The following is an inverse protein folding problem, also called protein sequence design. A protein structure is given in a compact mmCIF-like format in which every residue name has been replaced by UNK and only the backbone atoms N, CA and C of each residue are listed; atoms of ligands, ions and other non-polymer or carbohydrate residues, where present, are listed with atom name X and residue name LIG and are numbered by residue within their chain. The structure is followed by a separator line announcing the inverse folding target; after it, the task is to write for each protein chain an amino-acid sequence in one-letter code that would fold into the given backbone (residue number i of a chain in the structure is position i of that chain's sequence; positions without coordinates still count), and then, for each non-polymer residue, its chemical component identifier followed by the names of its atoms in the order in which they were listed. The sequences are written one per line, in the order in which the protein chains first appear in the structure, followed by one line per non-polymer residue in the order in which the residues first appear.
data_IF_269735533884
#
_entry.id   IF_269735533884
#
_cell.length_a   1.000
_cell.length_b   1.000
_cell.length_c   1.000
_cell.angle_alpha   90.00
_cell.angle_beta   90.00
_cell.angle_gamma   90.00
#
_symmetry.space_group_name_H-M   'P 1'
#
loop_
_entity.id
_entity.type
_entity.pdbx_description
1 polymer ?
#
# COMPACT_ATOMS: atom_id res chain seq x y z
N UNK A 1 -1.41 14.77 -3.58
CA UNK A 1 -1.12 13.90 -4.83
C UNK A 1 0.61 12.87 -4.32
N UNK A 2 -0.38 11.32 -4.65
CA UNK A 2 0.76 10.39 -4.27
C UNK A 2 1.52 10.28 -5.86
N UNK A 3 2.60 10.35 -5.80
CA UNK A 3 3.48 9.60 -7.38
C UNK A 3 4.02 8.50 -6.94
N UNK A 4 3.76 7.36 -7.52
CA UNK A 4 4.44 5.87 -7.31
C UNK A 4 4.88 5.93 -8.29
N UNK A 5 6.30 4.64 -8.34
CA UNK A 5 7.60 4.57 -9.64
C UNK A 5 7.56 3.16 -9.88
N UNK A 6 7.39 2.39 -10.27
CA UNK A 6 7.93 1.16 -11.02
C UNK A 6 8.02 0.84 -11.99
N UNK A 7 8.87 0.56 -13.35
CA UNK A 7 8.84 0.61 -14.52
C UNK A 7 10.04 0.06 -15.06
N UNK A 8 9.78 0.27 -16.78
CA UNK A 8 11.12 0.03 -17.28
C UNK A 8 12.53 1.21 -16.75
N UNK A 9 13.32 1.12 -16.31
CA UNK A 9 14.92 1.56 -15.92
C UNK A 9 15.56 2.01 -16.94
N UNK A 10 15.77 2.89 -17.89
CA UNK A 10 16.94 2.75 -18.69
C UNK A 10 16.75 4.43 -19.41
N UNK A 11 18.21 4.92 -19.41
CA UNK A 11 18.73 5.93 -19.64
C UNK A 11 17.81 7.34 -18.66
N UNK A 12 19.09 8.03 -17.96
CA UNK A 12 18.34 8.86 -16.94
C UNK A 12 17.61 8.43 -16.23
N UNK A 13 16.83 7.23 -15.63
CA UNK A 13 16.46 6.46 -14.90
C UNK A 13 17.48 6.53 -13.45
N UNK A 14 16.99 6.74 -12.14
CA UNK A 14 17.95 6.16 -11.01
C UNK A 14 17.35 4.74 -10.49
N UNK A 15 18.29 4.13 -9.65
CA UNK A 15 18.10 3.23 -9.09
C UNK A 15 16.43 3.19 -7.91
N UNK A 16 15.43 3.51 -8.51
CA UNK A 16 14.04 3.58 -7.54
C UNK A 16 13.00 2.91 -7.83
N UNK A 17 13.00 1.89 -8.46
CA UNK A 17 12.04 1.23 -8.66
C UNK A 17 11.33 0.67 -6.83
N UNK A 18 9.81 0.72 -7.07
CA UNK A 18 9.19 1.01 -5.88
C UNK A 18 8.70 2.12 -5.24
N UNK A 19 9.71 3.15 -5.72
CA UNK A 19 9.59 4.35 -4.45
C UNK A 19 8.35 4.77 -4.46
N UNK A 20 8.25 6.28 -4.18
CA UNK A 20 7.42 7.06 -3.87
C UNK A 20 7.71 8.00 -3.30
N UNK A 21 6.87 9.33 -3.80
CA UNK A 21 6.70 10.84 -3.19
C UNK A 21 5.52 11.35 -3.03
N UNK A 22 5.44 12.11 -1.81
CA UNK A 22 4.01 12.23 -1.61
C UNK A 22 3.40 14.13 -1.88
N UNK A 23 3.20 14.82 -2.36
CA UNK A 23 2.69 15.79 -2.44
C UNK A 23 1.80 16.43 -1.16
N UNK A 24 1.69 17.09 -0.62
CA UNK A 24 0.63 17.44 0.53
C UNK A 24 0.53 19.08 0.69
N UNK A 25 -0.45 19.91 0.38
CA UNK A 25 -0.67 20.86 0.85
C UNK A 25 0.13 21.86 0.08
N UNK A 26 0.89 21.58 -1.23
CA UNK A 26 1.65 22.15 -1.91
C UNK A 26 3.22 21.92 -1.74
N UNK A 27 3.79 21.03 -0.77
CA UNK A 27 4.83 20.51 -0.82
C UNK A 27 5.05 19.39 -0.70
N UNK A 28 6.25 18.78 -1.56
CA UNK A 28 6.87 17.50 -1.24
C UNK A 28 6.88 16.63 -0.04
N UNK A 29 6.06 17.05 0.66
CA UNK A 29 6.27 16.25 2.72
C UNK A 29 7.10 15.37 2.39
N UNK A 30 6.90 14.09 1.81
CA UNK A 30 7.70 12.99 1.41
C UNK A 30 8.54 13.06 0.18
N UNK A 31 9.71 13.22 -0.14
CA UNK A 31 10.78 13.44 -1.29
C UNK A 31 11.24 12.66 -1.89
N UNK A 32 12.19 12.84 -2.85
CA UNK A 32 13.48 11.97 -3.26
C UNK A 32 14.31 13.00 -3.23
N UNK A 33 15.29 11.47 -2.85
CA UNK A 33 16.69 12.70 -2.78
C UNK A 33 17.32 13.26 -3.70
N UNK A 34 16.64 13.38 -4.89
CA UNK A 34 16.78 14.20 -6.10
C UNK A 34 17.63 13.84 -6.79
N UNK A 35 18.78 14.78 -7.47
CA UNK A 35 19.81 14.66 -8.36
C UNK A 35 20.88 15.26 -8.19
N UNK A 36 22.13 14.91 -9.04
CA UNK A 36 23.33 15.99 -9.27
C UNK A 36 24.11 16.37 -10.28
N UNK A 37 24.96 16.62 -10.86
CA UNK A 37 25.56 17.18 -11.87
C UNK A 37 26.40 16.00 -12.09
N UNK A 38 26.14 15.25 -13.26
CA UNK A 38 26.53 13.34 -13.71
C UNK A 38 28.37 13.49 -13.52
N UNK A 39 29.13 13.65 -13.77
CA UNK A 39 30.88 13.53 -13.07
C UNK A 39 31.09 13.22 -11.66
N UNK A 40 29.89 14.33 -10.74
CA UNK A 40 29.98 14.40 -9.48
C UNK A 40 30.26 12.67 -9.13
N UNK A 41 30.82 12.74 -8.10
CA UNK A 41 30.91 11.08 -7.24
C UNK A 41 29.92 10.60 -6.37
N UNK A 42 28.86 12.06 -6.26
CA UNK A 42 27.52 11.56 -5.97
C UNK A 42 26.32 11.11 -6.28
N UNK A 43 26.58 11.71 -7.69
CA UNK A 43 25.57 11.17 -8.81
C UNK A 43 25.63 9.60 -8.54
N UNK A 44 27.25 8.96 -8.86
CA UNK A 44 27.26 7.49 -9.07
C UNK A 44 26.55 7.19 -7.33
N UNK A 45 27.41 7.60 -6.71
CA UNK A 45 27.43 6.81 -5.26
C UNK A 45 25.76 7.02 -4.21
N UNK A 46 25.34 8.10 -4.32
CA UNK A 46 24.31 8.10 -3.71
C UNK A 46 23.03 8.74 -4.23
N UNK A 47 23.02 9.44 -5.24
CA UNK A 47 21.90 10.25 -6.02
C UNK A 47 20.86 9.18 -6.88
N UNK A 48 21.67 8.57 -7.89
CA UNK A 48 21.20 6.78 -8.44
C UNK A 48 20.89 5.99 -7.81
N UNK A 49 21.50 5.76 -6.60
CA UNK A 49 21.28 4.18 -5.83
C UNK A 49 20.06 4.48 -5.04
N UNK A 50 19.60 3.26 -4.81
CA UNK A 50 18.56 3.16 -4.15
C UNK A 50 18.35 3.70 -2.91
N UNK A 51 19.58 4.03 -2.03
CA UNK A 51 19.46 4.78 -0.69
C UNK A 51 18.73 5.82 -0.24
N UNK A 52 18.75 6.80 -1.90
CA UNK A 52 18.67 8.16 -2.11
C UNK A 52 16.96 8.49 -2.42
N UNK A 53 16.05 6.86 -2.43
CA UNK A 53 14.96 6.63 -2.76
C UNK A 53 13.73 6.15 -1.54
N UNK A 54 12.60 6.40 -2.12
CA UNK A 54 11.47 5.65 -0.18
C UNK A 54 11.12 4.03 -0.70
N UNK A 55 12.26 3.39 -0.64
CA UNK A 55 12.15 2.24 -0.78
C UNK A 55 12.33 0.89 -0.08
N UNK A 56 12.42 -0.07 -0.20
CA UNK A 56 12.76 -1.07 1.07
C UNK A 56 14.22 -1.67 0.29
N UNK A 57 15.06 -1.63 1.35
CA UNK A 57 16.24 -2.43 0.94
C UNK A 57 16.56 -3.69 1.39
N UNK A 58 17.09 -4.84 1.02
CA UNK A 58 17.34 -6.09 1.58
C UNK A 58 18.98 -6.05 2.47
N UNK A 59 19.06 -5.88 3.73
CA UNK A 59 20.89 -6.10 3.89
C UNK A 59 21.60 -5.01 3.56
N UNK A 60 21.13 -3.54 3.45
CA UNK A 60 21.53 -2.49 3.00
C UNK A 60 21.73 -2.25 1.39
N UNK A 61 20.98 -2.82 0.78
CA UNK A 61 21.12 -3.76 -0.54
C UNK A 61 19.78 -3.36 -1.19
N UNK A 62 19.64 -2.47 -2.22
CA UNK A 62 18.47 -2.28 -3.79
C UNK A 62 18.39 -2.81 -4.82
N UNK A 63 18.35 -2.26 -5.58
CA UNK A 63 19.03 -2.73 -7.14
C UNK A 63 20.20 -2.71 -7.12
N UNK A 64 20.54 -3.71 -7.47
CA UNK A 64 21.64 -3.75 -8.21
C UNK A 64 22.71 -2.36 -8.81
N UNK A 65 23.77 -2.24 -8.79
CA UNK A 65 24.54 -0.94 -9.19
C UNK A 65 24.92 -1.38 -10.49
N UNK A 66 24.98 -2.50 -10.95
CA UNK A 66 25.68 -2.94 -12.04
C UNK A 66 24.31 -2.29 -13.38
N UNK A 67 22.82 -1.94 -12.76
CA UNK A 67 22.29 -0.71 -13.40
C UNK A 67 22.45 0.05 -13.66
N UNK A 68 23.48 1.11 -12.90
CA UNK A 68 23.78 2.25 -13.34
C UNK A 68 24.10 2.34 -14.74
N UNK A 69 24.98 1.38 -15.55
CA UNK A 69 25.59 1.68 -16.46
C UNK A 69 24.89 0.15 -17.44
N UNK A 70 24.07 -0.58 -17.32
CA UNK A 70 23.75 -1.83 -18.00
C UNK A 70 21.94 -1.56 -18.15
N UNK A 71 21.44 -0.41 -17.19
CA UNK A 71 19.93 -0.62 -17.05
C UNK A 71 19.03 -1.39 -16.22
N UNK A 72 18.09 -1.36 -15.86
CA UNK A 72 17.23 -2.87 -15.53
C UNK A 72 16.84 -3.58 -16.86
N UNK A 73 17.17 -5.11 -16.79
CA UNK A 73 17.07 -5.77 -17.96
C UNK A 73 15.82 -6.11 -17.43
N UNK A 74 15.17 -6.01 -16.38
CA UNK A 74 14.00 -6.91 -16.00
C UNK A 74 12.79 -5.88 -15.39
N UNK A 75 12.10 -5.35 -15.94
CA UNK A 75 11.25 -4.55 -15.73
C UNK A 75 10.30 -4.35 -14.85
N UNK A 76 10.50 -2.88 -13.86
CA UNK A 76 9.23 -3.12 -12.87
C UNK A 76 8.13 -2.59 -13.24
N UNK A 77 7.17 -2.48 -12.67
CA UNK A 77 5.36 -2.50 -13.38
C UNK A 77 4.90 -1.93 -12.11
N UNK A 78 3.71 -0.86 -12.88
CA UNK A 78 2.39 -0.54 -11.92
C UNK A 78 0.99 -1.08 -12.39
N UNK A 79 0.41 -1.62 -11.75
CA UNK A 79 -0.28 -2.72 -12.17
C UNK A 79 -2.25 -1.97 -11.39
N UNK A 80 -3.28 -1.69 -11.82
CA UNK A 80 -4.22 -1.79 -11.29
C UNK A 80 -4.78 -0.48 -10.73
N UNK A 81 -4.25 0.74 -11.57
CA UNK A 81 -4.76 2.22 -11.00
C UNK A 81 -6.11 1.96 -11.11
N UNK A 82 -6.58 2.52 -9.83
CA UNK A 82 -8.41 2.59 -9.67
C UNK A 82 -8.65 4.13 -8.69
N UNK A 83 -9.31 4.58 -9.69
CA UNK A 83 -10.16 6.11 -8.82
C UNK A 83 -11.23 6.04 -8.56
N UNK A 84 -11.70 5.91 -7.43
CA UNK A 84 -13.09 5.65 -7.02
C UNK A 84 -13.39 7.36 -6.14
N UNK A 85 -12.42 8.50 -5.93
CA UNK A 85 -12.89 9.12 -5.17
C UNK A 85 -11.95 8.79 -4.23
N UNK A 86 -12.79 9.11 -2.72
CA UNK A 86 -12.36 8.92 -1.41
C UNK A 86 -11.36 7.46 -1.51
N UNK A 87 -11.32 6.83 -2.75
CA UNK A 87 -10.79 4.98 -2.49
C UNK A 87 -9.76 5.41 -3.71
N UNK A 88 -8.81 5.48 -3.65
CA UNK A 88 -7.88 4.94 -4.54
C UNK A 88 -6.94 3.69 -4.64
N UNK A 89 -6.41 3.27 -5.97
CA UNK A 89 -5.26 1.80 -5.48
C UNK A 89 -4.41 1.58 -6.70
N UNK A 90 -3.16 1.34 -6.14
CA UNK A 90 -2.27 1.01 -7.63
C UNK A 90 -1.34 -0.16 -6.92
N UNK A 91 -0.89 -1.24 -7.44
CA UNK A 91 0.00 -1.95 -7.10
C UNK A 91 1.30 -1.84 -7.88
N UNK A 92 2.35 -1.58 -6.90
CA UNK A 92 3.70 -1.19 -7.70
C UNK A 92 4.80 -2.63 -7.67
N UNK A 93 5.15 -2.91 -8.70
CA UNK A 93 5.76 -4.36 -8.99
C UNK A 93 7.32 -4.19 -9.28
N UNK A 94 8.56 -4.34 -7.94
CA UNK A 94 9.65 -3.67 -8.70
C UNK A 94 10.41 -5.38 -8.54
N UNK A 95 9.71 -6.50 -8.19
CA UNK A 95 10.46 -7.68 -8.18
C UNK A 95 11.53 -7.58 -9.65
N UNK A 96 11.42 -7.43 -11.04
CA UNK A 96 12.41 -7.95 -11.68
C UNK A 96 13.27 -6.88 -11.43
N UNK A 97 13.51 -5.36 -11.06
CA UNK A 97 14.84 -4.65 -10.78
C UNK A 97 15.37 -5.13 -9.84
N UNK A 98 14.92 -5.27 -8.68
CA UNK A 98 15.22 -6.12 -7.14
C UNK A 98 15.39 -7.71 -7.69
N UNK A 99 15.62 -8.02 -8.94
CA UNK A 99 15.50 -9.61 -8.91
C UNK A 99 16.88 -10.29 -8.66
N UNK A 100 17.94 -9.63 -7.83
CA UNK A 100 19.20 -10.30 -7.24
C UNK A 100 19.22 -10.60 -5.62
N UNK A 101 17.84 -9.75 -5.21
CA UNK A 101 17.78 -10.51 -3.92
C UNK A 101 16.43 -10.69 -3.43
N UNK A 102 15.22 -10.26 -4.34
CA UNK A 102 13.78 -10.34 -4.22
C UNK A 102 13.39 -11.22 -5.20
N UNK A 103 12.78 -12.60 -4.68
CA UNK A 103 11.75 -12.99 -5.69
C UNK A 103 9.98 -12.42 -5.30
N UNK A 104 10.15 -11.11 -4.54
CA UNK A 104 8.90 -10.73 -4.21
C UNK A 104 9.07 -9.51 -3.98
N UNK A 105 9.11 -8.03 -4.96
CA UNK A 105 9.29 -6.85 -4.07
C UNK A 105 7.80 -6.26 -4.47
N UNK A 106 6.69 -5.92 -4.02
CA UNK A 106 5.12 -6.08 -4.34
C UNK A 106 4.90 -5.06 -3.12
N UNK A 107 4.52 -3.43 -3.61
CA UNK A 107 3.76 -2.39 -2.94
C UNK A 107 2.77 -1.46 -3.13
N UNK A 108 1.84 -1.86 -2.53
CA UNK A 108 0.19 -2.14 -2.83
C UNK A 108 0.18 -0.71 -1.85
N UNK A 109 -0.46 0.21 -2.57
CA UNK A 109 -0.74 1.65 -2.44
C UNK A 109 -1.73 1.98 -1.99
N UNK A 110 -3.17 1.49 -1.30
CA UNK A 110 -4.43 1.41 -0.64
C UNK A 110 -4.79 3.37 0.13
N UNK A 111 -5.23 4.24 -1.04
CA UNK A 111 -5.72 5.38 -0.08
C UNK A 111 -6.82 5.44 -0.12
N UNK A 112 -7.25 5.39 1.02
CA UNK A 112 -8.98 5.62 1.51
C UNK A 112 -8.97 6.94 2.53
N UNK A 113 -9.91 7.99 1.91
CA UNK A 113 -9.81 9.21 3.03
C UNK A 113 -8.48 9.96 2.61
N UNK A 114 -8.19 9.96 4.07
CA UNK A 114 -7.71 10.94 4.56
C UNK A 114 -6.01 9.90 4.79
N UNK A 115 -6.00 8.82 4.61
CA UNK A 115 -5.02 7.96 5.00
C UNK A 115 -4.58 6.96 3.56
N UNK A 116 -3.05 6.95 3.27
CA UNK A 116 -2.53 5.93 2.24
C UNK A 116 -2.25 4.93 3.40
N UNK A 117 -2.47 3.95 3.02
CA UNK A 117 -2.14 2.61 3.43
C UNK A 117 -1.02 1.86 2.65
N UNK A 118 0.13 2.00 3.22
CA UNK A 118 1.72 1.02 2.29
C UNK A 118 1.96 -0.05 2.53
N UNK A 119 1.06 -1.44 1.74
CA UNK A 119 1.35 -2.74 1.99
C UNK A 119 2.32 -3.65 1.20
N UNK A 120 3.47 -3.79 2.19
CA UNK A 120 4.46 -4.44 1.73
C UNK A 120 4.39 -5.83 1.43
N UNK A 121 4.68 -6.69 0.24
CA UNK A 121 4.56 -8.00 0.34
C UNK A 121 5.94 -8.79 -0.06
N UNK A 122 6.92 -9.43 0.37
CA UNK A 122 8.49 -8.97 0.34
C UNK A 122 8.92 -10.46 0.57
N UNK A 123 9.80 -10.72 -0.81
CA UNK A 123 10.07 -12.40 -0.35
C UNK A 123 11.60 -12.02 -1.15
N UNK A 124 12.40 -12.85 -0.57
CA UNK A 124 14.11 -12.52 -0.82
C UNK A 124 14.47 -14.09 -0.95
N UNK A 125 15.59 -14.26 -1.34
CA UNK A 125 16.16 -15.62 -1.97
C UNK A 125 16.92 -16.25 -0.20
N UNK A 126 16.69 -15.35 0.42
CA UNK A 126 17.99 -15.45 1.42
C UNK A 126 17.68 -15.32 3.22
N UNK A 127 17.34 -15.56 4.08
CA UNK A 127 17.08 -14.63 5.21
C UNK A 127 18.03 -13.80 5.51
N UNK A 128 17.46 -12.34 5.93
CA UNK A 128 18.15 -11.59 6.27
C UNK A 128 17.60 -10.13 6.77
N UNK A 129 18.05 -8.84 6.72
CA UNK A 129 17.16 -7.77 7.61
C UNK A 129 16.28 -7.17 6.69
N UNK A 130 15.57 -6.70 6.79
CA UNK A 130 14.59 -5.41 5.59
C UNK A 130 14.65 -4.17 6.50
N UNK A 131 14.97 -2.75 5.40
CA UNK A 131 14.71 -1.79 5.80
C UNK A 131 14.14 -1.09 5.05
N UNK A 132 13.20 0.17 5.46
CA UNK A 132 12.71 0.92 4.93
C UNK A 132 13.31 2.57 5.03
N UNK A 133 13.35 2.88 3.71
CA UNK A 133 13.94 4.34 3.40
C UNK A 133 12.62 5.36 3.41
N UNK A 134 12.81 6.74 4.22
CA UNK A 134 11.93 7.66 4.24
C UNK A 134 12.69 9.27 4.32
N UNK A 135 12.52 9.77 3.07
CA UNK A 135 13.32 10.94 2.60
C UNK A 135 12.35 11.95 2.88
N UNK A 136 12.23 12.75 3.79
CA UNK A 136 11.31 13.85 4.54
C UNK A 136 11.32 15.54 4.57
N UNK A 137 10.54 15.93 3.93
CA UNK A 137 10.55 17.24 3.91
C UNK A 137 10.08 18.10 4.31
N UNK A 138 10.32 18.48 5.86
CA UNK A 138 10.33 19.24 7.18
C UNK A 138 10.96 18.76 8.01
N UNK A 139 9.89 19.23 9.01
CA UNK A 139 10.65 18.79 10.36
C UNK A 139 10.21 17.79 11.01
N UNK A 140 11.39 16.91 11.00
CA UNK A 140 10.73 15.40 11.73
C UNK A 140 10.41 15.20 13.12
N UNK A 141 9.08 14.61 13.43
CA UNK A 141 9.50 14.96 15.11
C UNK A 141 8.43 13.39 15.43
N UNK A 142 9.56 12.36 16.15
CA UNK A 142 9.04 10.91 16.88
C UNK A 142 7.85 11.25 17.87
N UNK A 143 7.04 10.87 17.99
CA UNK A 143 5.99 10.49 19.35
C UNK A 143 5.50 9.19 19.59
N UNK A 144 5.68 8.87 20.46
CA UNK A 144 5.39 7.52 20.69
C UNK A 144 6.13 6.37 19.30
N UNK A 145 4.87 5.84 18.86
CA UNK A 145 5.13 4.87 17.61
C UNK A 145 5.40 5.62 16.39
N UNK A 146 4.63 6.33 16.48
CA UNK A 146 4.23 8.03 15.01
C UNK A 146 5.70 8.86 15.00
N UNK A 147 5.71 8.63 13.52
CA UNK A 147 7.12 10.16 13.14
C UNK A 147 5.54 11.30 12.49
N UNK A 148 5.84 12.30 12.74
CA UNK A 148 5.12 13.61 12.79
C UNK A 148 6.47 14.18 11.74
N UNK A 149 5.91 14.78 10.01
CA UNK A 149 6.27 15.61 9.49
C UNK A 149 5.73 16.22 9.25
N UNK A 150 6.29 17.98 9.45
CA UNK A 150 5.30 19.15 9.22
C UNK A 150 6.36 20.08 8.37
N UNK A 151 5.76 20.59 7.49
CA UNK A 151 6.30 21.81 7.01
C UNK A 151 4.89 22.66 6.31
N UNK A 152 5.14 23.84 6.98
CA UNK A 152 4.16 25.26 7.11
C UNK A 152 2.91 24.62 6.94
N UNK A 153 1.93 24.48 6.41
CA UNK A 153 1.03 24.16 6.20
C UNK A 153 0.38 22.67 6.00
N UNK A 154 1.21 21.92 5.64
CA UNK A 154 1.70 20.40 5.24
C UNK A 154 2.15 19.39 6.85
N UNK A 155 1.37 18.56 6.76
CA UNK A 155 1.79 18.29 8.02
C UNK A 155 1.14 16.03 7.54
N UNK A 156 1.86 15.63 8.07
CA UNK A 156 1.52 14.00 7.74
C UNK A 156 1.93 12.99 9.12
N UNK A 157 1.66 12.08 9.52
CA UNK A 157 2.20 11.25 10.35
C UNK A 157 2.68 9.48 9.49
N UNK A 158 3.79 9.12 9.68
CA UNK A 158 3.80 7.65 9.30
C UNK A 158 3.72 7.33 10.30
N UNK A 159 3.23 5.58 10.12
CA UNK A 159 3.09 5.09 11.43
C UNK A 159 2.90 3.50 10.91
N UNK A 160 4.27 3.04 10.88
CA UNK A 160 4.13 1.47 11.30
C UNK A 160 3.37 0.65 11.79
N UNK A 161 2.69 -0.31 11.29
CA UNK A 161 1.51 -1.09 12.21
C UNK A 161 2.34 -2.84 11.99
N UNK A 162 2.56 -2.95 10.85
CA UNK A 162 3.16 -4.08 10.96
C UNK A 162 4.53 -4.56 9.93
N UNK A 163 5.14 -5.21 10.26
CA UNK A 163 5.01 -6.43 11.61
C UNK A 163 5.05 -6.47 12.30
N UNK A 164 5.66 -5.24 12.72
CA UNK A 164 6.25 -4.24 14.55
C UNK A 164 5.59 -3.03 14.43
N UNK A 165 5.32 -2.72 15.64
CA UNK A 165 5.36 -0.46 15.81
C UNK A 165 7.07 -0.59 15.86
N UNK A 166 6.91 1.46 15.13
CA UNK A 166 8.27 1.56 15.62
C UNK A 166 8.58 1.38 17.10
N UNK A 167 9.54 1.55 17.73
CA UNK A 167 9.72 1.09 18.98
C UNK A 167 9.13 2.23 19.76
N UNK A 168 8.52 2.43 20.68
CA UNK A 168 7.55 4.33 21.56
C UNK A 168 8.81 5.08 21.70
N UNK A 169 9.80 4.74 21.90
CA UNK A 169 10.78 5.89 23.17
C UNK A 169 12.24 5.64 21.88
N UNK A 170 13.09 6.64 22.66
CA UNK A 170 14.38 6.51 22.15
C UNK A 170 15.36 5.37 22.49
N UNK A 171 14.85 4.73 23.61
CA UNK A 171 15.62 3.83 24.54
C UNK A 171 14.98 2.47 23.70
N UNK A 172 15.71 2.44 22.57
CA UNK A 172 15.98 1.16 21.50
C UNK A 172 15.48 -0.01 21.86
N UNK A 173 16.83 -0.31 23.08
CA UNK A 173 16.63 -1.57 23.76
C UNK A 173 16.15 -2.41 24.50
N UNK A 174 14.62 -1.32 24.91
CA UNK A 174 13.62 -1.23 25.55
C UNK A 174 12.63 -2.35 25.16
N UNK A 175 12.58 -1.78 23.49
CA UNK A 175 12.04 -2.66 22.50
C UNK A 175 12.58 -3.38 21.41
N UNK A 176 13.25 -4.66 21.35
CA UNK A 176 14.31 -5.20 20.80
C UNK A 176 13.53 -5.94 19.77
N UNK A 177 12.49 -5.87 19.30
CA UNK A 177 10.92 -6.76 18.78
C UNK A 177 10.71 -5.83 18.17
N UNK A 178 10.62 -4.58 18.44
CA UNK A 178 10.29 -3.55 17.81
C UNK A 178 10.97 -2.50 16.26
N UNK A 179 10.39 -2.11 15.33
CA UNK A 179 11.24 -1.01 14.89
C UNK A 179 12.10 -0.13 15.05
N UNK A 180 13.36 -0.13 14.77
CA UNK A 180 14.22 0.83 15.24
C UNK A 180 14.36 1.57 14.20
N UNK A 181 15.16 2.81 14.38
CA UNK A 181 14.87 3.93 13.13
C UNK A 181 17.14 4.63 12.96
N UNK A 182 17.10 4.55 12.24
CA UNK A 182 18.76 5.03 11.75
C UNK A 182 18.60 6.59 11.19
N UNK A 183 18.97 7.05 11.49
CA UNK A 183 19.36 9.05 10.89
C UNK A 183 20.66 8.47 9.84
N UNK A 184 19.94 8.91 8.40
CA UNK A 184 21.22 8.71 8.02
C UNK A 184 21.64 10.02 7.06
N UNK A 185 22.86 11.11 7.24
CA UNK A 185 23.41 11.85 6.53
C UNK A 185 23.38 11.81 5.02
N UNK A 186 23.13 12.00 4.24
CA UNK A 186 23.03 13.05 2.35
C UNK A 186 23.50 14.08 2.02
N UNK A 187 24.25 14.07 1.00
CA UNK A 187 24.14 15.39 0.50
C UNK A 187 22.72 15.90 -0.07
N UNK A 188 22.93 17.16 0.23
CA UNK A 188 21.86 17.80 -0.51
C UNK A 188 21.90 18.24 -2.18
N UNK A 189 21.02 18.22 -2.84
CA UNK A 189 20.72 18.55 -4.26
C UNK A 189 21.73 19.14 -5.12
N UNK A 190 21.91 20.22 -4.13
CA UNK A 190 22.89 21.71 -4.06
C UNK A 190 24.18 21.50 -4.46
N UNK A 191 24.38 20.26 -3.14
CA UNK A 191 25.74 19.96 -2.70
C UNK A 191 26.48 21.04 -1.97
N UNK A 192 25.46 21.96 -1.68
CA UNK A 192 26.36 23.03 -0.62
C UNK A 192 25.81 22.08 1.23
N UNK A 193 25.08 20.93 1.18
CA UNK A 193 25.24 20.79 2.86
C UNK A 193 25.19 19.26 2.52
N UNK A 194 24.46 18.69 3.66
CA UNK A 194 23.88 17.55 3.91
C UNK A 194 22.18 17.64 4.91
N UNK A 195 21.80 16.74 4.38
CA UNK A 195 20.16 16.40 4.79
C UNK A 195 20.46 15.00 5.35
N UNK A 196 19.13 14.94 6.31
CA UNK A 196 18.50 13.64 6.76
C UNK A 196 17.49 12.60 6.17
N UNK A 197 17.64 11.82 6.33
CA UNK A 197 16.64 10.75 5.81
C UNK A 197 17.03 9.45 6.86
N UNK A 198 15.37 8.49 7.03
CA UNK A 198 15.54 7.99 7.98
C UNK A 198 15.46 6.56 7.52
N UNK A 199 15.98 5.04 7.78
CA UNK A 199 15.70 3.95 7.91
C UNK A 199 15.42 3.40 8.85
N UNK A 200 13.87 2.71 8.40
CA UNK A 200 13.16 1.99 9.68
C UNK A 200 13.80 0.05 9.48
N UNK A 201 14.11 -0.04 10.38
CA UNK A 201 14.98 -1.37 10.44
C UNK A 201 14.03 -2.62 10.75
N UNK A 202 13.72 -3.75 10.65
CA UNK A 202 13.33 -5.22 11.25
C UNK A 202 14.64 -5.32 12.07
N UNK A 203 14.29 -5.63 13.50
CA UNK A 203 14.90 -6.33 14.16
C UNK A 203 15.29 -7.84 14.07
N UNK A 204 14.02 -8.30 13.05
CA UNK A 204 14.18 -9.74 12.55
C UNK A 204 15.00 -10.29 11.35
N UNK A 205 16.15 -10.91 11.28
CA UNK A 205 16.45 -11.98 9.95
C UNK A 205 14.99 -12.80 9.64
N UNK A 206 14.89 -12.25 8.27
CA UNK A 206 13.65 -13.24 7.42
C UNK A 206 14.18 -13.16 6.26
N UNK A 207 13.12 -13.80 5.45
CA UNK A 207 13.27 -13.97 4.21
C UNK A 207 11.54 -13.39 3.43
N UNK A 208 10.72 -13.52 4.37
CA UNK A 208 9.54 -13.22 3.79
C UNK A 208 8.39 -11.73 4.92
N UNK A 209 8.19 -11.18 4.53
CA UNK A 209 7.21 -9.95 5.70
C UNK A 209 6.22 -9.48 4.82
N UNK A 210 5.09 -9.31 5.33
CA UNK A 210 4.17 -8.28 4.82
C UNK A 210 3.87 -7.26 5.96
N UNK A 211 4.96 -6.27 5.22
CA UNK A 211 4.74 -4.99 5.98
C UNK A 211 2.83 -4.18 5.73
N UNK A 212 3.16 -3.54 6.89
CA UNK A 212 2.21 -2.22 6.93
C UNK A 212 2.27 -0.85 7.60
N UNK A 213 2.37 -0.08 6.57
CA UNK A 213 2.62 1.68 6.97
C UNK A 213 0.88 2.29 6.77
N UNK A 214 0.75 3.18 8.03
CA UNK A 214 -0.55 4.29 7.16
C UNK A 214 0.29 5.84 7.13
N UNK A 215 0.17 6.38 6.29
CA UNK A 215 0.37 7.56 6.28
C UNK A 215 -0.86 8.43 6.32
N UNK A 216 -0.74 9.34 7.61
CA UNK A 216 -1.83 9.64 7.97
C UNK A 216 -1.88 11.35 6.74
N UNK A 217 -2.43 11.82 6.42
CA UNK A 217 -3.07 13.21 5.59
C UNK A 217 -3.51 13.95 7.49
N UNK A 218 -3.01 15.01 7.44
CA UNK A 218 -3.57 15.59 8.22
C UNK A 218 -3.99 17.45 7.46
N UNK A 219 -4.80 17.48 7.58
CA UNK A 219 -5.98 19.13 7.33
C UNK A 219 -5.31 20.17 7.93
N UNK A 220 -4.69 20.48 9.16
CA UNK A 220 -3.79 21.36 9.88
C UNK A 220 -2.77 20.34 10.38
N UNK A 221 -1.61 21.01 10.76
CA UNK A 221 -0.30 20.90 11.58
C UNK A 221 -0.98 20.26 13.15
N UNK A 222 -2.06 21.22 13.24
CA UNK A 222 -2.06 20.76 15.16
C UNK A 222 -3.33 20.07 15.25
N UNK A 223 -3.61 19.33 13.97
CA UNK A 223 -4.84 18.41 14.21
C UNK A 223 -4.73 17.02 15.41
N UNK A 224 -5.46 16.80 15.98
CA UNK A 224 -5.57 16.09 16.93
C UNK A 224 -6.00 14.80 17.01
N UNK A 225 -7.42 15.05 16.59
CA UNK A 225 -8.33 14.10 16.16
C UNK A 225 -7.93 12.94 14.79
N UNK A 226 -7.07 12.19 15.17
CA UNK A 226 -6.30 11.21 13.91
C UNK A 226 -7.63 10.37 13.80
N UNK A 227 -7.15 8.90 12.34
CA UNK A 227 -7.69 8.09 12.60
C UNK A 227 -7.13 7.34 14.01
N UNK A 228 -8.19 6.41 14.51
CA UNK A 228 -7.94 5.28 15.50
C UNK A 228 -7.65 4.18 14.91
N UNK A 229 -6.42 3.34 15.14
CA UNK A 229 -6.12 2.09 14.37
C UNK A 229 -5.80 1.21 15.47
N UNK A 230 -6.90 -0.04 15.32
CA UNK A 230 -6.58 -1.12 16.00
C UNK A 230 -5.74 -2.20 15.08
N UNK A 231 -4.44 -2.93 15.81
CA UNK A 231 -4.11 -4.24 15.41
C UNK A 231 -4.85 -5.53 15.40
N UNK A 232 -4.86 -5.97 14.41
CA UNK A 232 -5.69 -7.28 14.48
C UNK A 232 -5.63 -8.57 13.73
N UNK A 233 -5.55 -9.63 14.27
CA UNK A 233 -4.96 -11.08 13.41
C UNK A 233 -5.98 -11.96 13.76
N UNK A 234 -5.78 -13.32 13.07
CA UNK A 234 -6.47 -14.55 12.82
C UNK A 234 -5.54 -15.49 12.14
N UNK A 235 -6.24 -16.86 12.21
CA UNK A 235 -5.73 -17.45 11.04
C UNK A 235 -5.25 -17.28 9.64
N UNK A 236 -3.84 -17.30 9.45
CA UNK A 236 -3.40 -16.79 8.11
C UNK A 236 -4.26 -15.17 7.92
N UNK A 237 -4.80 -14.33 8.70
CA UNK A 237 -4.03 -12.87 8.12
C UNK A 237 -3.90 -12.20 9.22
N UNK A 238 -3.58 -10.89 8.98
CA UNK A 238 -3.62 -10.20 9.57
C UNK A 238 -4.16 -8.93 9.63
N UNK A 239 -4.65 -7.59 10.44
CA UNK A 239 -5.45 -6.58 9.88
C UNK A 239 -5.50 -5.06 10.74
N UNK A 240 -6.47 -4.22 9.93
CA UNK A 240 -6.75 -3.09 10.75
C UNK A 240 -7.94 -2.93 11.13
N UNK A 241 -8.62 -2.26 12.21
CA UNK A 241 -9.48 -2.05 12.59
C UNK A 241 -10.07 -0.12 12.55
N UNK A 242 -9.95 0.22 11.98
CA UNK A 242 -10.15 1.68 11.56
C UNK A 242 -10.99 2.73 11.83
N UNK A 243 -11.02 3.37 13.08
CA UNK A 243 -12.54 4.73 13.17
C UNK A 243 -12.28 5.77 13.59
N UNK A 244 -12.69 6.13 12.66
CA UNK A 244 -12.57 7.84 12.28
C UNK A 244 -13.88 8.66 11.84
N UNK A 245 -14.23 9.70 12.56
CA UNK A 245 -15.42 10.77 12.11
C UNK A 245 -17.10 9.51 11.90
N UNK A 246 -17.12 9.05 12.71
CA UNK A 246 -18.29 7.88 12.69
C UNK A 246 -18.67 6.49 11.93
N UNK A 247 -16.93 6.44 11.20
CA UNK A 247 -16.74 5.60 10.30
C UNK A 247 -16.30 4.50 10.60
N UNK A 248 -16.46 3.42 10.52
CA UNK A 248 -15.31 1.73 10.87
C UNK A 248 -15.08 1.28 9.32
N UNK A 249 -13.94 1.10 9.29
CA UNK A 249 -13.34 0.45 8.06
C UNK A 249 -12.27 -0.34 8.65
N UNK A 250 -12.85 -1.66 8.18
CA UNK A 250 -11.72 -3.21 8.96
C UNK A 250 -10.91 -3.47 7.42
N UNK A 251 -9.74 -3.33 7.35
CA UNK A 251 -8.38 -3.78 6.34
C UNK A 251 -8.26 -5.03 6.54
N UNK A 252 -8.23 -6.61 5.79
CA UNK A 252 -7.76 -7.60 5.88
C UNK A 252 -6.24 -7.85 4.74
N UNK A 253 -5.50 -8.13 5.42
CA UNK A 253 -3.91 -9.05 4.69
C UNK A 253 -4.83 -10.13 4.88
N UNK A 254 -4.21 -10.68 3.55
CA UNK A 254 -4.45 -12.75 3.39
C UNK A 254 -2.91 -12.86 3.54
N UNK A 255 -2.70 -13.57 4.42
CA UNK A 255 -1.38 -14.14 4.97
C UNK A 255 -0.81 -15.35 3.82
N UNK A 256 -1.64 -15.93 3.15
CA UNK A 256 -1.81 -17.26 2.32
C UNK A 256 -0.99 -16.66 1.30
N UNK A 257 -2.18 -15.94 0.68
CA UNK A 257 -1.85 -14.97 -0.80
C UNK A 257 -0.44 -14.80 -1.32
N UNK A 258 0.29 -15.33 -0.78
CA UNK A 258 1.93 -14.77 -1.06
C UNK A 258 2.17 -15.92 -1.90
N UNK A 259 1.52 -16.64 -2.21
CA UNK A 259 2.44 -17.90 -3.54
C UNK A 259 2.76 -18.90 -2.79
N UNK A 260 3.20 -18.65 -1.26
CA UNK A 260 4.09 -19.68 -0.58
C UNK A 260 3.81 -20.91 -0.83
N UNK A 261 3.06 -21.29 -1.02
CA UNK A 261 2.71 -22.93 -1.06
C UNK A 261 1.11 -22.67 -2.54
N UNK A 262 1.59 -23.18 -4.05
CA UNK A 262 0.94 -22.83 -5.09
C UNK A 262 -0.25 -23.90 -5.55
N UNK A 263 -0.10 -25.08 -4.61
CA UNK A 263 -1.28 -25.73 -4.73
C UNK A 263 -2.87 -26.11 -3.02
N UNK A 264 -2.03 -25.01 -2.68
CA UNK A 264 -2.84 -24.47 -1.38
C UNK A 264 -3.78 -23.48 -1.58
N UNK A 265 -5.12 -23.33 -0.94
CA UNK A 265 -6.29 -22.64 -1.43
C UNK A 265 -5.75 -21.28 -0.32
N UNK A 266 -6.05 -20.24 -0.59
CA UNK A 266 -5.30 -18.90 0.18
C UNK A 266 -6.82 -18.59 0.58
N UNK A 267 -8.00 -19.17 1.28
CA UNK A 267 -9.24 -19.08 1.76
C UNK A 267 -8.69 -18.59 3.01
N UNK A 268 -9.38 -17.15 3.76
CA UNK A 268 -9.49 -16.77 5.06
C UNK A 268 -10.33 -16.68 5.66
N UNK A 269 -10.55 -16.51 6.65
CA UNK A 269 -12.14 -15.95 7.64
C UNK A 269 -11.84 -15.00 8.75
N UNK A 270 -11.85 -13.81 8.06
CA UNK A 270 -11.61 -12.59 9.29
C UNK A 270 -12.88 -11.93 9.60
N UNK A 271 -12.84 -12.09 10.95
CA UNK A 271 -14.66 -11.51 11.15
C UNK A 271 -15.84 -11.84 10.61
N UNK A 272 -16.11 -13.12 10.52
CA UNK A 272 -17.22 -14.01 9.88
C UNK A 272 -17.16 -13.84 8.22
N UNK A 273 -16.52 -12.73 7.46
CA UNK A 273 -16.21 -13.11 6.47
C UNK A 273 -15.27 -14.46 5.83
N UNK A 274 -15.83 -14.93 4.53
CA UNK A 274 -14.81 -16.22 3.77
C UNK A 274 -14.24 -15.47 2.73
N UNK A 275 -12.91 -15.46 1.71
CA UNK A 275 -12.21 -14.67 1.04
C UNK A 275 -11.50 -15.12 0.79
N UNK A 276 -11.03 -15.12 -0.68
CA UNK A 276 -9.99 -15.50 -1.50
C UNK A 276 -8.66 -14.19 -1.45
N UNK A 277 -9.38 -13.03 -1.39
CA UNK A 277 -8.48 -12.05 -1.53
C UNK A 277 -6.96 -12.02 -1.03
N UNK A 278 -6.20 -11.03 -1.84
CA UNK A 278 -5.42 -10.59 -1.21
C UNK A 278 -5.40 -9.90 -0.06
N UNK A 279 -6.22 -8.03 -0.22
CA UNK A 279 -6.33 -7.76 0.45
C UNK A 279 -8.21 -7.18 0.42
N UNK A 280 -8.53 -7.14 1.22
CA UNK A 280 -9.85 -7.14 1.70
C UNK A 280 -10.57 -5.63 2.56
N UNK A 281 -10.89 -4.70 2.06
CA UNK A 281 -11.38 -3.62 2.86
C UNK A 281 -12.54 -3.37 2.96
N UNK A 282 -13.68 -3.12 4.20
CA UNK A 282 -14.91 -2.90 4.28
C UNK A 282 -14.74 -1.96 5.12
N UNK A 283 -16.36 -1.17 4.54
CA UNK A 283 -16.60 0.32 5.65
C UNK A 283 -17.82 0.10 5.90
N UNK A 284 -17.89 0.60 6.82
CA UNK A 284 -19.53 0.70 7.57
C UNK A 284 -19.84 1.81 8.70
N UNK A 285 -20.85 2.23 9.29
CA UNK A 285 -21.15 3.31 9.97
C UNK A 285 -20.79 2.96 11.57
N UNK A 286 -20.52 3.78 12.48
CA UNK A 286 -19.63 3.42 13.77
C UNK A 286 -21.01 2.75 14.49
N UNK A 287 -21.19 1.97 14.95
CA UNK A 287 -22.31 1.21 15.71
C UNK A 287 -23.02 0.20 14.76
N UNK A 288 -22.66 0.28 13.85
CA UNK A 288 -23.32 -0.94 12.99
C UNK A 288 -22.34 -1.85 12.54
N UNK A 289 -23.16 -3.25 12.04
CA UNK A 289 -22.37 -4.21 11.68
C UNK A 289 -21.68 -4.44 10.49
N UNK A 290 -20.32 -4.99 10.41
CA UNK A 290 -19.56 -4.44 8.88
C UNK A 290 -20.80 -5.92 7.81
N UNK A 291 -21.63 -6.54 8.22
CA UNK A 291 -22.48 -7.04 7.70
C UNK A 291 -23.48 -6.11 6.97
N UNK A 292 -23.55 -5.04 7.25
CA UNK A 292 -24.39 -4.03 6.36
C UNK A 292 -23.95 -3.19 5.44
N UNK A 293 -22.75 -3.47 5.37
CA UNK A 293 -21.35 -2.40 4.91
C UNK A 293 -22.04 -2.72 3.08
N UNK A 294 -21.82 -1.71 2.94
CA UNK A 294 -22.47 -1.63 1.37
C UNK A 294 -20.49 -0.98 0.42
N UNK A 295 -19.47 -0.61 1.12
CA UNK A 295 -18.48 0.17 0.15
C UNK A 295 -17.49 -0.88 0.91
N UNK A 296 -17.32 -1.54 -0.35
CA UNK A 296 -15.81 -2.58 -0.58
C UNK A 296 -14.98 -2.57 -1.55
N UNK A 297 -13.37 -2.88 -1.14
CA UNK A 297 -12.57 -2.98 -1.52
C UNK A 297 -11.81 -4.58 -1.81
N UNK A 298 -11.96 -5.00 -2.73
CA UNK A 298 -11.32 -6.82 -3.14
C UNK A 298 -10.04 -6.28 -4.23
N UNK A 299 -9.18 -6.65 -3.61
CA UNK A 299 -7.80 -6.60 -3.96
C UNK A 299 -7.42 -8.54 -4.61
N UNK A 300 -7.51 -8.36 -5.81
CA UNK A 300 -6.90 -9.94 -6.42
C UNK A 300 -7.96 -11.02 -6.25
N UNK A 301 -9.40 -10.69 -5.71
CA UNK A 301 -10.09 -11.60 -5.19
C UNK A 301 -11.21 -12.55 -6.09
N UNK A 302 -11.42 -13.37 -6.24
CA UNK A 302 -12.72 -14.34 -6.88
C UNK A 302 -14.42 -14.65 -6.13
N UNK A 303 -13.42 -14.36 -4.58
CA UNK A 303 -14.96 -14.43 -4.11
C UNK A 303 -15.08 -13.98 -2.71
N UNK A 304 -16.07 -13.17 -2.08
CA UNK A 304 -15.97 -12.66 -0.55
C UNK A 304 -17.70 -12.91 -0.36
N UNK A 305 -17.86 -14.38 0.76
CA UNK A 305 -19.22 -14.37 1.49
C UNK A 305 -19.16 -13.99 2.83
N UNK A 306 -20.43 -13.88 3.50
CA UNK A 306 -20.02 -14.08 4.79
C UNK A 306 -21.75 -14.92 5.15
N UNK A 307 -21.12 -16.04 5.96
CA UNK A 307 -22.63 -16.48 6.48
C UNK A 307 -22.74 -17.82 4.88
N UNK A 308 -24.34 -17.45 4.46
CA UNK A 308 -25.03 -18.93 3.49
C UNK A 308 -24.84 -17.14 2.60
N UNK A 309 -24.45 -16.26 1.72
CA UNK A 309 -24.41 -15.49 1.62
C UNK A 309 -23.29 -14.82 0.57
N UNK A 310 -23.57 -14.94 -0.90
CA UNK A 310 -22.10 -14.38 -1.90
C UNK A 310 -22.18 -12.92 -1.97
N UNK A 311 -21.25 -11.68 -1.45
CA UNK A 311 -21.12 -10.69 -1.34
C UNK A 311 -20.56 -10.25 -3.06
N UNK A 312 -19.31 -11.02 -3.52
CA UNK A 312 -19.05 -10.93 -4.64
C UNK A 312 -18.60 -12.60 -5.29
N UNK A 313 -18.56 -12.40 -6.07
CA UNK A 313 -18.14 -14.19 -6.86
C UNK A 313 -18.07 -13.92 -8.39
N UNK A 314 -16.99 -14.49 -8.81
CA UNK A 314 -16.42 -14.01 -9.95
C UNK A 314 -15.24 -15.66 -10.73
N UNK A 315 -15.47 -15.81 -11.94
CA UNK A 315 -14.55 -16.86 -12.80
C UNK A 315 -13.25 -16.49 -12.11
N UNK A 316 -13.13 -15.66 -11.97
CA UNK A 316 -11.33 -14.61 -12.31
C UNK A 316 -11.14 -14.29 -10.98
N UNK A 317 -9.98 -13.54 -10.52
CA UNK A 317 -8.97 -13.05 -10.03
C UNK A 317 -9.55 -11.97 -10.52
N UNK A 318 -10.27 -10.57 -9.75
CA UNK A 318 -10.42 -9.26 -9.52
C UNK A 318 -9.82 -8.36 -9.06
N UNK A 319 -9.79 -7.07 -9.52
CA UNK A 319 -9.53 -5.53 -8.39
C UNK A 319 -10.87 -4.67 -8.54
N UNK A 320 -11.67 -4.64 -7.26
CA UNK A 320 -13.14 -4.14 -7.48
C UNK A 320 -12.94 -3.63 -6.49
N UNK A 321 -13.59 -2.13 -7.06
CA UNK A 321 -14.27 -1.31 -5.69
C UNK A 321 -15.57 -1.07 -5.96
N UNK A 322 -16.36 -1.58 -4.76
CA UNK A 322 -17.88 -1.03 -4.64
C UNK A 322 -18.35 0.23 -4.06
N UNK A 323 -18.86 0.80 -4.71
CA UNK A 323 -20.02 1.92 -3.63
C UNK A 323 -21.69 2.15 -3.87
N UNK A 324 -22.24 2.26 -3.22
CA UNK A 324 -24.03 2.24 -3.07
C UNK A 324 -24.01 3.83 -2.70
N UNK A 325 -24.71 4.57 -3.51
CA UNK A 325 -24.66 5.99 -3.74
C UNK A 325 -25.74 6.33 -4.75
N UNK A 326 -27.49 6.75 -3.38
CA UNK A 326 -28.20 7.01 -3.67
C UNK A 326 -28.99 6.29 -4.57
N UNK A 327 -28.90 4.85 -3.97
CA UNK A 327 -29.85 3.95 -4.92
C UNK A 327 -28.97 3.29 -6.20
N UNK A 328 -27.69 4.27 -6.27
CA UNK A 328 -26.77 3.90 -7.81
C UNK A 328 -25.60 3.42 -7.00
N UNK A 329 -25.56 1.73 -7.94
CA UNK A 329 -24.57 0.93 -7.78
C UNK A 329 -22.84 1.52 -8.78
N UNK A 330 -21.94 1.80 -8.00
CA UNK A 330 -20.98 2.43 -9.01
C UNK A 330 -19.58 1.08 -8.12
N UNK A 331 -19.23 0.66 -9.50
CA UNK A 331 -18.34 -0.59 -9.62
C UNK A 331 -17.34 -0.32 -10.26
N UNK A 332 -16.02 -0.13 -9.86
CA UNK A 332 -14.45 0.02 -10.55
C UNK A 332 -14.29 -1.73 -10.12
N UNK A 333 -13.72 -1.73 -12.11
CA UNK A 333 -13.75 -3.22 -12.08
C UNK A 333 -12.24 -3.44 -13.16
N UNK A 334 -11.27 -4.19 -12.25
CA UNK A 334 -9.91 -4.28 -13.03
C UNK A 334 -9.61 -5.31 -12.88
N UNK A 335 -8.34 -6.12 -13.84
CA UNK A 335 -7.55 -7.54 -13.67
C UNK A 335 -7.78 -8.82 -14.51
N UNK A 336 -8.81 -8.34 -15.90
CA UNK A 336 -9.52 -9.09 -16.78
C UNK A 336 -10.00 -8.89 -18.05
N UNK A 337 -9.53 -8.47 -19.09
CA UNK A 337 -10.07 -8.64 -20.39
C UNK A 337 -11.34 -8.14 -20.32
N UNK A 338 -11.63 -9.46 -20.25
CA UNK A 338 -13.46 -9.96 -20.17
C UNK A 338 -13.62 -10.77 -18.75
N UNK A 339 -14.83 -9.95 -17.89
CA UNK A 339 -15.04 -9.95 -16.41
C UNK A 339 -16.82 -10.74 -16.66
N UNK A 340 -17.16 -11.66 -15.85
CA UNK A 340 -18.02 -12.61 -15.72
C UNK A 340 -17.92 -12.53 -13.95
N UNK A 341 -18.65 -11.45 -13.38
CA UNK A 341 -19.38 -11.45 -12.06
C UNK A 341 -20.30 -11.35 -11.45
N UNK A 342 -20.72 -11.79 -10.23
CA UNK A 342 -21.65 -11.24 -9.51
C UNK A 342 -21.77 -10.62 -8.54
N UNK A 343 -22.54 -9.54 -8.05
CA UNK A 343 -22.57 -8.62 -6.67
C UNK A 343 -24.10 -8.67 -5.47
N UNK A 344 -23.74 -8.84 -4.86
CA UNK A 344 -24.63 -8.90 -3.89
C UNK A 344 -25.28 -7.29 -3.79
N UNK A 345 -27.00 -7.69 -4.27
CA UNK A 345 -27.76 -6.09 -3.92
C UNK A 345 -28.84 -6.41 -3.33
N UNK A 346 -29.04 -5.85 -2.53
CA UNK A 346 -30.02 -5.94 -1.41
C UNK A 346 -31.83 -6.05 -1.93
N UNK A 347 -31.78 -4.53 -2.75
CA UNK A 347 -32.63 -4.22 -3.78
C UNK A 347 -32.29 -4.50 -5.11
N UNK A 348 -32.98 -4.41 -6.33
CA UNK A 348 -32.68 -3.89 -7.29
C UNK A 348 -32.10 -2.09 -7.82
N UNK A 349 -31.12 -2.14 -7.91
CA UNK A 349 -30.35 -0.75 -8.05
C UNK A 349 -31.23 0.39 -9.58
N UNK A 350 -31.55 1.39 -8.57
CA UNK A 350 -31.90 2.39 -9.88
C UNK A 350 -30.99 2.74 -11.32
N UNK A 351 -29.88 2.14 -10.88
CA UNK A 351 -28.43 2.57 -12.13
C UNK A 351 -27.45 1.86 -12.04
N UNK A 352 -26.53 1.65 -12.27
CA UNK A 352 -25.57 0.25 -12.63
C UNK A 352 -24.68 1.14 -13.36
N UNK A 353 -23.45 1.85 -12.87
CA UNK A 353 -22.13 2.36 -13.40
C UNK A 353 -21.21 1.56 -13.07
N UNK A 354 -20.39 1.02 -14.14
CA UNK A 354 -18.74 -0.03 -14.24
C UNK A 354 -17.64 0.76 -15.20
N UNK A 355 -16.82 1.46 -14.03
CA UNK A 355 -15.77 1.84 -14.86
C UNK A 355 -16.00 3.05 -15.71
N UNK A 356 -16.86 3.95 -14.38
CA UNK A 356 -17.44 5.47 -15.98
C UNK A 356 -18.46 5.20 -16.68
N UNK A 357 -19.11 3.85 -17.34
CA UNK A 357 -20.16 3.55 -18.06
C UNK A 357 -20.93 3.41 -17.73
N UNK A 358 -21.81 3.73 -17.94
CA UNK A 358 -23.88 3.24 -17.76
C UNK A 358 -23.48 1.63 -18.43
N UNK A 359 -24.63 0.81 -17.11
CA UNK A 359 -24.68 -0.76 -17.79
C UNK A 359 -26.27 -1.13 -17.41
N UNK A 360 -26.62 -1.91 -18.11
CA UNK A 360 -27.71 -2.63 -17.83
C UNK A 360 -28.13 -3.46 -16.45
N UNK A 361 -28.89 -3.18 -15.64
CA UNK A 361 -29.16 -3.71 -14.73
C UNK A 361 -30.07 -5.30 -14.51
N UNK A 362 -28.48 -5.43 -14.73
CA UNK A 362 -29.31 -7.57 -14.30
C UNK A 362 -29.03 -7.90 -13.40
N UNK A 363 -30.34 -7.91 -12.50
CA UNK A 363 -30.78 -8.55 -11.38
C UNK A 363 -31.65 -9.54 -11.03
N UNK A 364 -31.10 -10.58 -10.12
CA UNK A 364 -31.80 -11.59 -10.19
C UNK A 364 -31.37 -12.25 -8.66
N UNK A 365 -32.88 -12.61 -8.05
CA UNK A 365 -32.06 -13.19 -6.33
C UNK A 365 -31.29 -12.84 -6.01
N UNK A 366 -31.40 -11.26 -5.72
CA UNK A 366 -30.64 -9.94 -4.82
C UNK A 366 -29.32 -10.55 -5.03
N UNK A 367 -28.52 -10.60 -6.45
CA UNK A 367 -27.72 -11.05 -7.05
C UNK A 367 -28.05 -9.64 -8.20
N UNK A 368 -26.45 -8.76 -8.60
CA UNK A 368 -26.09 -8.37 -9.83
C UNK A 368 -25.55 -9.03 -10.45
N UNK A 369 -25.43 -9.04 -11.93
CA UNK A 369 -24.40 -9.78 -12.78
C UNK A 369 -24.20 -8.41 -13.62
N UNK A 370 -22.48 -8.73 -13.65
CA UNK A 370 -21.87 -7.97 -14.78
C UNK A 370 -21.16 -8.59 -15.41
N UNK A 371 -21.16 -8.33 -16.72
CA UNK A 371 -20.53 -8.96 -17.73
C UNK A 371 -19.97 -7.93 -18.91
N UNK A 372 -18.33 -7.88 -18.71
CA UNK A 372 -17.44 -7.01 -19.73
C UNK A 372 -17.14 -8.01 -20.71
N UNK A 373 -17.17 -7.59 -21.60
CA UNK A 373 -16.51 -7.95 -22.96
C UNK A 373 -16.17 -6.58 -23.72
N UNK A 374 -14.75 -6.89 -24.18
CA UNK A 374 -13.96 -5.96 -24.87
C UNK A 374 -14.86 -5.67 -26.32
#
# INVERSE_FOLDING_TARGET
MLAVKSGHTWNHSHADANSFILFHKGVDIIKDGGNCWYPNPNYRNYFFQSQAHNVVLFNGQGQSREQQYSGSTLRGHLYHLMDAGNLKYVLADGTGPMSDNFSRNFRHFLWMDNVIYMIDDLKTHKVGRFEWLWHTNGTYQKSGVDVNITNDKSSVVIRPLYPRLLAKSNFVHDYPEDLYWEEVEAPTEDLKGTETYYSFHLPAEVNRVKGLTAIILKDTPDEKELPKMERREGQDWIGLRIRHQGKVTDLYINQLADGRLMHSNSWIMPDGWMTDAYLFAVSYPEGTAAADAKDFFICYGSALRRDKESYFSSLSKLFVIRKEEDKKLNLWIEGQPKINASFKAARKPVALEVNGHGMPVVYKQSQLKVKLAD
#
